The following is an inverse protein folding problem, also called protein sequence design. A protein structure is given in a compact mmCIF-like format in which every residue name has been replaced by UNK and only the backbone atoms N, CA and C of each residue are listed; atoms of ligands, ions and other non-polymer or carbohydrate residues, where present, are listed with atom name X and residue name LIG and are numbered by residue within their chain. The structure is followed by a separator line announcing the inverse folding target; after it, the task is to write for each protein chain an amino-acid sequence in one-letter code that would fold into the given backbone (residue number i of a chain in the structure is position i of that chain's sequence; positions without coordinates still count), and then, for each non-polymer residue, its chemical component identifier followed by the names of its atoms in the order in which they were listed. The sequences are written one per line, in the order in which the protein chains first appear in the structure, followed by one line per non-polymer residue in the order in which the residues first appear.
data_IF_067183554495
#
_entry.id   IF_067183554495
#
_cell.length_a   1.000
_cell.length_b   1.000
_cell.length_c   1.000
_cell.angle_alpha   90.00
_cell.angle_beta   90.00
_cell.angle_gamma   90.00
#
_symmetry.space_group_name_H-M   'P 1'
#
loop_
_entity.id
_entity.type
_entity.pdbx_description
1 polymer ?
#
# COMPACT_ATOMS: atom_id res chain seq x y z
N UNK A 1 -22.02 14.38 14.58
CA UNK A 1 -22.41 14.00 12.79
C UNK A 1 -20.79 13.35 12.25
N UNK A 2 -20.78 12.44 11.19
CA UNK A 2 -19.25 11.41 10.78
C UNK A 2 -18.82 13.12 10.66
N UNK A 3 -17.47 12.70 10.80
CA UNK A 3 -16.19 13.65 10.14
C UNK A 3 -16.22 13.49 8.64
N UNK A 4 -16.05 14.38 8.33
CA UNK A 4 -15.87 14.97 6.91
C UNK A 4 -14.31 14.97 6.30
N UNK A 5 -14.17 13.30 5.66
CA UNK A 5 -12.83 13.94 5.06
C UNK A 5 -12.64 13.85 3.56
N UNK A 6 -11.28 14.86 3.25
CA UNK A 6 -10.63 15.29 2.43
C UNK A 6 -9.47 14.11 1.88
N UNK A 7 -9.15 13.72 0.51
CA UNK A 7 -8.69 12.69 0.51
C UNK A 7 -7.80 13.34 -1.00
N UNK A 8 -6.05 13.39 -0.96
CA UNK A 8 -5.55 13.83 -2.11
C UNK A 8 -4.71 12.88 -2.25
N UNK A 9 -4.49 12.66 -3.76
CA UNK A 9 -3.64 11.35 -4.22
C UNK A 9 -4.41 10.13 -3.94
N UNK A 10 -5.73 10.51 -3.96
CA UNK A 10 -6.41 9.33 -3.87
C UNK A 10 -5.99 7.80 -4.23
N UNK A 11 -5.74 7.72 -5.48
CA UNK A 11 -5.14 6.53 -6.20
C UNK A 11 -6.51 5.26 -6.49
N UNK A 12 -6.40 4.76 -6.03
CA UNK A 12 -7.58 3.47 -6.36
C UNK A 12 -8.45 3.99 -5.03
N UNK A 13 -7.98 4.51 -4.08
CA UNK A 13 -9.01 4.50 -2.66
C UNK A 13 -8.74 3.63 -2.19
N UNK A 14 -7.98 3.20 -1.90
CA UNK A 14 -7.55 1.88 -0.88
C UNK A 14 -7.30 2.43 0.95
N UNK A 15 -6.81 3.85 0.44
CA UNK A 15 -6.86 4.43 2.36
C UNK A 15 -8.42 4.91 2.23
N UNK A 16 -9.45 5.94 1.51
CA UNK A 16 -10.11 6.33 1.53
C UNK A 16 -11.50 4.74 1.37
N UNK A 17 -11.67 3.63 1.19
CA UNK A 17 -11.84 2.30 1.54
C UNK A 17 -11.85 2.10 3.17
N UNK A 18 -10.81 2.34 3.42
CA UNK A 18 -10.54 2.27 4.57
C UNK A 18 -10.65 2.69 5.78
N UNK A 19 -10.97 4.67 5.47
CA UNK A 19 -11.42 5.28 6.24
C UNK A 19 -12.88 5.06 6.35
N UNK A 20 -13.28 4.55 5.51
CA UNK A 20 -14.84 4.79 5.22
C UNK A 20 -15.73 3.04 5.60
N UNK A 21 -14.39 2.21 5.96
CA UNK A 21 -15.40 0.80 6.41
C UNK A 21 -16.08 0.48 5.54
N UNK A 22 -17.18 -0.59 5.99
CA UNK A 22 -18.34 -1.59 5.07
C UNK A 22 -17.69 -1.96 4.36
N UNK A 23 -16.54 -3.04 4.89
CA UNK A 23 -16.34 -3.94 3.57
C UNK A 23 -15.61 -5.38 4.22
N UNK A 24 -15.88 -6.09 3.54
CA UNK A 24 -15.71 -7.62 4.19
C UNK A 24 -14.39 -7.95 3.23
N UNK A 25 -13.06 -8.72 3.88
CA UNK A 25 -12.09 -8.84 3.55
C UNK A 25 -12.21 -10.59 4.49
N UNK A 26 -11.76 -11.70 3.39
CA UNK A 26 -12.00 -12.77 3.87
C UNK A 26 -12.65 -13.20 5.15
N UNK A 27 -13.81 -12.66 4.90
CA UNK A 27 -15.08 -13.27 6.19
C UNK A 27 -14.84 -12.56 7.07
N UNK A 28 -13.81 -11.55 7.61
CA UNK A 28 -13.66 -10.68 8.40
C UNK A 28 -14.55 -9.27 7.89
N UNK A 29 -15.63 -8.88 8.60
CA UNK A 29 -16.52 -7.46 8.41
C UNK A 29 -15.80 -6.33 8.94
N UNK A 30 -15.10 -5.13 8.42
CA UNK A 30 -14.94 -3.96 8.52
C UNK A 30 -15.42 -3.26 8.50
N UNK A 31 -16.34 -2.70 9.91
CA UNK A 31 -17.52 -2.33 9.70
C UNK A 31 -17.38 -0.52 9.24
N UNK A 32 -18.44 -0.48 8.89
CA UNK A 32 -18.73 1.24 8.30
C UNK A 32 -18.01 2.31 9.46
N UNK A 33 -17.28 3.35 9.20
CA UNK A 33 -16.91 4.16 9.87
C UNK A 33 -17.95 5.12 10.07
N UNK A 34 -17.80 6.03 11.47
CA UNK A 34 -18.70 7.38 10.98
C UNK A 34 -17.76 8.54 10.50
N UNK A 35 -17.86 7.99 9.22
CA UNK A 35 -16.77 9.29 7.63
C UNK A 35 -17.65 9.36 7.20
N UNK A 36 -17.32 10.15 6.22
CA UNK A 36 -17.69 10.94 4.88
C UNK A 36 -17.03 11.31 4.43
N UNK A 37 -16.12 10.64 3.19
CA UNK A 37 -15.28 11.31 2.24
C UNK A 37 -16.14 12.42 1.21
N UNK A 38 -15.82 13.40 1.43
CA UNK A 38 -16.41 14.26 0.86
C UNK A 38 -15.71 15.23 -0.45
N UNK A 39 -14.37 14.71 -0.63
CA UNK A 39 -13.34 15.55 -1.79
C UNK A 39 -12.38 14.30 -1.76
N UNK A 40 -12.39 13.94 -2.75
CA UNK A 40 -10.63 13.28 -3.27
C UNK A 40 -10.77 13.56 -4.83
N UNK A 41 -9.04 13.39 -4.81
CA UNK A 41 -8.38 13.92 -6.18
C UNK A 41 -7.33 12.83 -6.45
N UNK A 42 -7.22 12.96 -7.57
CA UNK A 42 -5.74 11.83 -8.23
C UNK A 42 -5.59 12.85 -10.38
N UNK A 43 -4.05 12.70 -10.13
CA UNK A 43 -4.41 13.11 -11.57
C UNK A 43 -3.91 12.10 -12.45
N UNK A 44 -3.86 10.72 -12.18
CA UNK A 44 -3.65 9.51 -13.27
C UNK A 44 -5.25 9.01 -13.62
N UNK A 45 -5.49 8.99 -15.13
CA UNK A 45 -6.73 9.11 -15.34
C UNK A 45 -7.08 7.21 -14.72
N UNK A 46 -5.76 6.19 -14.83
CA UNK A 46 -6.49 5.15 -14.58
C UNK A 46 -6.70 4.95 -12.74
N UNK A 47 -6.45 5.90 -12.22
CA UNK A 47 -6.48 5.73 -10.52
C UNK A 47 -8.08 5.91 -10.70
N UNK A 48 -8.35 7.45 -11.09
CA UNK A 48 -9.63 8.44 -11.47
C UNK A 48 -10.78 7.61 -11.60
N UNK A 49 -10.20 6.58 -12.96
CA UNK A 49 -11.33 5.60 -13.56
C UNK A 49 -11.57 4.65 -12.83
N UNK A 50 -10.49 4.06 -12.29
CA UNK A 50 -11.09 2.77 -11.39
C UNK A 50 -11.32 3.15 -9.48
N UNK A 51 -11.30 4.42 -9.18
CA UNK A 51 -11.83 5.30 -8.30
C UNK A 51 -13.80 5.20 -8.16
N UNK A 52 -13.99 5.75 -9.52
CA UNK A 52 -15.15 6.36 -9.71
C UNK A 52 -16.15 5.20 -10.42
N UNK A 53 -15.63 4.11 -10.91
CA UNK A 53 -16.26 2.73 -10.92
C UNK A 53 -16.38 2.09 -9.94
N UNK A 54 -15.75 2.30 -8.59
CA UNK A 54 -15.96 1.46 -7.24
C UNK A 54 -17.29 1.89 -6.60
N UNK A 55 -17.81 1.14 -6.64
CA UNK A 55 -19.52 1.36 -5.78
C UNK A 55 -19.20 1.55 -4.22
N UNK A 56 -18.26 1.02 -3.29
CA UNK A 56 -17.48 0.99 -1.99
C UNK A 56 -17.16 2.11 -1.78
N UNK A 57 -16.65 2.90 -2.86
CA UNK A 57 -16.30 4.36 -2.66
C UNK A 57 -17.09 5.46 -2.94
N UNK A 58 -18.00 5.23 -4.47
CA UNK A 58 -18.63 6.36 -4.41
C UNK A 58 -20.11 6.07 -4.32
N UNK A 59 -20.42 5.41 -2.62
CA UNK A 59 -21.75 5.06 -3.02
C UNK A 59 -22.61 6.42 -1.82
N UNK A 60 -21.58 7.52 -1.09
CA UNK A 60 -22.20 8.41 -0.71
C UNK A 60 -22.23 9.57 -1.56
N UNK A 61 -22.00 9.15 -2.97
CA UNK A 61 -21.96 10.13 -4.16
C UNK A 61 -21.01 11.31 -4.51
N UNK A 62 -20.10 10.98 -3.52
CA UNK A 62 -18.40 11.52 -4.12
C UNK A 62 -17.65 10.87 -5.29
N UNK A 63 -17.23 11.68 -6.05
CA UNK A 63 -16.17 11.15 -7.13
C UNK A 63 -14.83 11.93 -6.96
N UNK A 64 -14.11 11.09 -7.65
CA UNK A 64 -12.81 11.94 -7.41
C UNK A 64 -12.73 12.68 -8.07
N UNK A 65 -12.20 13.76 -8.22
CA UNK A 65 -11.57 14.95 -9.44
C UNK A 65 -10.47 14.28 -9.72
N UNK A 66 -10.83 14.40 -11.01
CA UNK A 66 -9.25 14.35 -12.32
C UNK A 66 -8.52 15.43 -12.12
N UNK A 67 -7.67 15.68 -11.69
CA UNK A 67 -7.12 16.91 -11.76
C UNK A 67 -5.39 17.34 -11.06
N UNK A 68 -4.85 17.97 -11.76
CA UNK A 68 -3.36 17.89 -11.13
C UNK A 68 -3.79 18.90 -9.60
N UNK A 69 -3.04 18.91 -8.42
CA UNK A 69 -3.92 19.40 -7.05
C UNK A 69 -3.09 20.64 -7.32
N UNK A 70 -2.40 21.18 -7.96
CA UNK A 70 -1.73 22.88 -7.96
C UNK A 70 -2.44 23.38 -8.59
N UNK A 71 -3.35 23.37 -9.57
CA UNK A 71 -4.18 23.48 -10.37
C UNK A 71 -5.86 23.93 -9.17
N UNK A 72 -6.04 22.68 -8.22
CA UNK A 72 -6.83 23.26 -7.56
C UNK A 72 -7.05 24.46 -6.73
N UNK A 73 -8.18 25.20 -6.69
CA UNK A 73 -8.29 26.44 -5.65
C UNK A 73 -8.25 25.55 -4.19
N UNK A 74 -7.74 25.84 -3.51
CA UNK A 74 -8.00 25.70 -2.02
C UNK A 74 -9.25 25.62 -1.54
N UNK A 75 -9.85 26.97 -1.85
CA UNK A 75 -11.23 27.48 -1.34
C UNK A 75 -12.35 26.86 -2.04
N UNK A 76 -12.17 25.82 -3.50
CA UNK A 76 -13.02 25.18 -3.90
C UNK A 76 -13.26 23.74 -2.95
N UNK A 77 -12.09 23.23 -2.10
CA UNK A 77 -12.18 22.34 -1.68
C UNK A 77 -12.87 22.41 -0.27
N UNK A 78 -14.29 21.63 -0.49
CA UNK A 78 -15.11 21.73 0.91
C UNK A 78 -14.03 21.41 2.38
N UNK A 79 -14.86 22.49 3.22
CA UNK A 79 -14.19 22.08 4.80
C UNK A 79 -14.57 20.55 5.01
N UNK A 80 -13.21 20.52 5.56
CA UNK A 80 -13.14 18.93 6.32
C UNK A 80 -12.38 18.82 7.28
N UNK A 81 -12.80 18.14 8.44
CA UNK A 81 -12.50 17.95 9.69
C UNK A 81 -11.26 16.59 9.46
N UNK A 82 -10.74 16.00 8.77
CA UNK A 82 -9.29 15.25 8.10
C UNK A 82 -8.82 15.08 6.66
N UNK A 83 -7.48 15.68 6.65
CA UNK A 83 -7.01 15.11 5.39
C UNK A 83 -5.75 13.92 5.39
N UNK A 84 -6.61 13.19 4.35
CA UNK A 84 -5.60 12.37 3.95
C UNK A 84 -5.11 12.53 2.40
N UNK A 85 -3.81 12.22 2.61
CA UNK A 85 -2.55 12.16 1.52
C UNK A 85 -1.65 11.42 1.83
N UNK A 86 -1.51 10.44 0.47
CA UNK A 86 -0.25 9.60 0.02
C UNK A 86 0.42 10.21 -0.93
N UNK A 87 1.20 11.02 -1.01
CA UNK A 87 1.90 12.11 -1.97
C UNK A 87 3.13 11.04 -2.45
N UNK A 88 3.60 11.27 -3.95
CA UNK A 88 4.32 10.70 -4.13
C UNK A 88 6.06 11.37 -3.77
N UNK A 89 6.58 9.91 -3.22
CA UNK A 89 7.78 10.50 -3.03
C UNK A 89 8.81 10.29 -3.45
N UNK A 90 8.83 10.87 -5.18
CA UNK A 90 9.46 11.06 -6.13
C UNK A 90 9.71 12.63 -6.26
N UNK A 91 10.74 13.18 -5.79
CA UNK A 91 12.13 13.02 -6.24
C UNK A 91 13.12 12.63 -4.67
N UNK A 92 12.20 12.45 -3.58
CA UNK A 92 13.52 12.04 -2.63
C UNK A 92 13.93 10.65 -2.66
N UNK A 93 13.69 9.94 -3.51
CA UNK A 93 14.27 8.34 -3.62
C UNK A 93 15.17 8.59 -4.16
N UNK A 94 16.58 7.34 -3.74
CA UNK A 94 17.69 7.09 -4.26
C UNK A 94 17.96 6.09 -5.76
N UNK A 95 16.38 6.29 -6.45
CA UNK A 95 15.97 5.04 -7.47
C UNK A 95 16.01 6.31 -8.94
N UNK A 96 15.98 7.68 -8.65
CA UNK A 96 15.71 8.64 -9.56
C UNK A 96 16.98 9.52 -9.65
N UNK A 97 17.25 10.29 -10.31
CA UNK A 97 18.26 11.35 -10.40
C UNK A 97 18.22 12.09 -9.42
N UNK A 98 18.62 12.09 -8.40
CA UNK A 98 18.33 13.32 -7.37
C UNK A 98 18.34 14.74 -7.94
N UNK A 99 17.18 14.85 -8.14
CA UNK A 99 16.48 15.90 -8.03
C UNK A 99 15.27 16.47 -7.49
N UNK A 100 16.50 17.33 -6.32
CA UNK A 100 15.67 17.76 -5.26
C UNK A 100 14.27 18.56 -5.23
N UNK A 101 13.66 19.26 -4.33
CA UNK A 101 12.79 20.14 -4.89
C UNK A 101 12.75 21.15 -5.90
N UNK A 102 13.96 21.10 -6.89
CA UNK A 102 13.88 21.84 -8.40
C UNK A 102 13.46 20.78 -9.33
N UNK A 103 13.02 19.81 -9.06
CA UNK A 103 12.57 18.57 -10.23
C UNK A 103 11.60 19.19 -11.19
N UNK A 104 12.30 19.52 -12.68
CA UNK A 104 11.05 20.09 -13.47
C UNK A 104 9.90 19.89 -13.69
N UNK A 105 9.99 18.45 -13.03
CA UNK A 105 8.12 17.93 -13.00
C UNK A 105 7.41 18.63 -11.47
N UNK A 106 7.80 19.35 -10.92
CA UNK A 106 7.73 19.64 -9.60
C UNK A 106 6.90 19.03 -8.76
N UNK A 107 7.70 17.22 -8.67
CA UNK A 107 6.74 16.37 -7.81
C UNK A 107 7.66 16.36 -6.22
N UNK A 108 8.70 17.34 -6.41
CA UNK A 108 8.81 17.63 -5.03
C UNK A 108 8.53 18.28 -3.83
N UNK A 109 7.26 19.18 -4.57
CA UNK A 109 6.52 20.37 -4.23
C UNK A 109 4.90 19.76 -3.68
N UNK A 110 5.14 18.52 -3.95
CA UNK A 110 3.41 17.80 -3.77
C UNK A 110 3.00 17.61 -1.89
N UNK A 111 3.62 17.83 -1.51
CA UNK A 111 3.90 18.13 -0.07
C UNK A 111 3.44 19.92 0.28
N UNK A 112 3.99 20.18 -0.34
CA UNK A 112 3.33 21.66 -0.10
C UNK A 112 1.74 22.55 -0.66
N UNK A 113 1.45 21.05 -1.26
CA UNK A 113 -0.04 21.73 -2.31
C UNK A 113 -0.97 21.24 -0.52
N UNK A 114 -0.29 20.22 -0.08
CA UNK A 114 -1.08 19.54 1.25
C UNK A 114 -1.58 20.49 2.30
N UNK A 115 0.19 21.30 2.37
CA UNK A 115 0.41 22.54 3.71
C UNK A 115 -0.62 23.74 3.32
N UNK A 116 -0.38 23.86 1.99
CA UNK A 116 -1.19 25.20 0.89
C UNK A 116 -2.69 24.94 1.38
N UNK A 117 -3.21 23.68 1.23
CA UNK A 117 -4.58 23.38 1.29
C UNK A 117 -5.22 23.63 2.99
N UNK A 118 -4.49 23.09 3.62
CA UNK A 118 -4.51 22.79 5.13
C UNK A 118 -4.54 24.83 6.06
N UNK A 119 -3.34 25.55 5.20
CA UNK A 119 -2.71 26.77 5.68
C UNK A 119 -4.17 27.62 5.45
N UNK A 120 -4.95 27.35 4.08
CA UNK A 120 -6.19 28.12 3.37
C UNK A 120 -7.42 27.93 4.66
N UNK A 121 -7.19 26.54 4.80
CA UNK A 121 -8.47 26.35 5.93
C UNK A 121 -8.40 26.78 7.66
N UNK A 122 -6.86 27.12 7.66
CA UNK A 122 -6.80 27.72 8.66
C UNK A 122 -6.54 29.00 8.74
N UNK A 123 -6.24 29.80 7.89
CA UNK A 123 -6.84 31.34 7.77
C UNK A 123 -7.97 31.52 7.25
N UNK A 124 -9.43 30.56 7.06
CA UNK A 124 -10.22 30.76 6.84
C UNK A 124 -11.04 30.28 8.33
N UNK A 125 -10.48 30.05 9.14
CA UNK A 125 -10.97 29.99 10.63
C UNK A 125 -11.81 28.48 10.42
N UNK A 126 -11.69 27.12 9.31
CA UNK A 126 -12.09 26.07 9.26
C UNK A 126 -11.15 25.06 9.52
N UNK A 127 -10.15 25.15 10.76
CA UNK A 127 -8.96 24.39 10.79
C UNK A 127 -9.55 22.58 10.76
N UNK A 128 -8.74 22.08 10.10
CA UNK A 128 -9.00 20.40 10.00
C UNK A 128 -8.26 20.03 11.54
N UNK A 129 -9.10 19.09 12.08
CA UNK A 129 -8.78 18.41 13.37
C UNK A 129 -7.57 17.91 13.22
N UNK A 130 -7.15 16.59 12.08
CA UNK A 130 -6.61 15.93 11.96
C UNK A 130 -5.71 15.82 10.51
N UNK A 131 -4.78 15.37 9.98
CA UNK A 131 -4.28 15.02 8.45
C UNK A 131 -3.63 13.75 9.05
N UNK A 132 -3.72 13.05 7.70
CA UNK A 132 -2.70 11.54 7.93
C UNK A 132 -1.77 11.73 6.71
N UNK A 133 -0.03 11.70 6.31
CA UNK A 133 0.51 11.39 5.32
C UNK A 133 0.64 10.40 5.41
N UNK A 134 0.46 9.57 4.51
CA UNK A 134 1.31 8.37 4.07
C UNK A 134 2.86 8.60 3.18
N UNK A 135 3.64 7.66 3.08
CA UNK A 135 4.88 7.46 2.16
C UNK A 135 5.48 6.13 2.48
N UNK A 136 6.46 6.21 1.49
CA UNK A 136 7.46 4.73 1.64
C UNK A 136 8.51 5.09 2.70
N UNK A 137 9.09 3.72 2.76
CA UNK A 137 9.81 4.29 4.23
C UNK A 137 11.38 5.04 3.51
N UNK A 138 11.27 4.65 2.21
CA UNK A 138 12.48 5.64 1.54
C UNK A 138 12.64 6.90 1.95
N UNK A 139 11.40 7.81 2.57
CA UNK A 139 11.33 8.87 2.71
C UNK A 139 12.47 9.67 4.27
N UNK A 140 12.41 8.14 5.10
CA UNK A 140 13.13 8.51 6.31
C UNK A 140 14.89 8.95 6.16
N UNK A 141 14.90 8.54 4.69
CA UNK A 141 16.59 8.41 4.59
C UNK A 141 16.54 9.60 3.27
N UNK A 142 15.43 10.38 3.10
CA UNK A 142 15.20 11.40 2.05
C UNK A 142 15.91 12.78 2.59
N UNK A 143 16.64 13.60 1.96
CA UNK A 143 16.98 14.92 2.46
C UNK A 143 16.45 16.06 1.68
N UNK A 144 16.61 17.25 2.22
CA UNK A 144 16.41 18.24 1.63
C UNK A 144 17.78 18.62 0.87
N UNK A 145 17.14 19.73 -0.66
CA UNK A 145 18.59 20.02 -1.03
C UNK A 145 19.54 20.80 -0.38
N UNK A 146 19.46 21.15 0.60
CA UNK A 146 20.61 21.65 1.73
C UNK A 146 21.64 20.29 2.14
N UNK A 147 21.42 18.85 1.38
CA UNK A 147 21.83 17.85 2.04
C UNK A 147 21.95 17.64 3.62
N UNK A 148 21.73 18.58 4.38
CA UNK A 148 21.43 18.74 5.65
C UNK A 148 19.93 17.89 6.67
N UNK A 149 18.90 18.81 6.31
CA UNK A 149 18.07 18.58 6.62
C UNK A 149 17.01 17.53 6.43
N UNK A 150 16.81 16.57 6.89
CA UNK A 150 15.69 15.21 6.56
C UNK A 150 14.43 16.10 6.07
N UNK A 151 13.62 14.88 4.80
CA UNK A 151 12.48 15.17 4.45
C UNK A 151 11.19 15.25 5.43
N UNK A 152 11.46 14.31 6.15
CA UNK A 152 10.35 14.34 7.12
C UNK A 152 10.26 15.20 8.12
N UNK A 153 11.48 15.59 8.61
CA UNK A 153 12.12 16.75 9.77
C UNK A 153 11.25 18.14 9.47
N UNK A 154 11.67 18.15 7.89
CA UNK A 154 10.68 19.43 6.93
C UNK A 154 9.82 19.45 7.13
N UNK A 155 8.76 18.68 7.01
CA UNK A 155 7.57 18.33 7.01
C UNK A 155 6.53 18.21 8.42
N UNK A 156 7.44 18.18 9.12
CA UNK A 156 6.97 18.00 10.66
C UNK A 156 6.79 19.40 11.48
N UNK A 157 8.02 19.82 10.96
CA UNK A 157 8.30 21.43 11.68
C UNK A 157 7.64 22.57 10.69
N UNK A 158 7.02 22.70 9.62
CA UNK A 158 6.34 23.35 9.20
C UNK A 158 4.92 23.02 9.33
N UNK A 159 4.24 22.01 9.96
CA UNK A 159 2.66 21.64 9.97
C UNK A 159 3.19 21.79 11.28
N UNK A 160 4.10 21.73 12.17
CA UNK A 160 4.37 22.46 13.56
C UNK A 160 3.54 23.89 14.13
N UNK A 161 4.44 24.48 12.33
CA UNK A 161 4.31 26.27 12.21
C UNK A 161 2.53 26.43 11.85
N UNK A 162 1.80 25.86 11.63
CA UNK A 162 0.61 25.60 11.30
C UNK A 162 -0.39 25.45 12.31
N UNK A 163 0.11 24.77 13.90
CA UNK A 163 -0.59 24.84 15.03
C UNK A 163 -0.63 23.41 15.26
N UNK A 164 -0.23 22.06 14.25
CA UNK A 164 -0.16 20.46 14.66
C UNK A 164 1.06 20.24 15.18
N UNK A 165 0.58 18.71 16.13
CA UNK A 165 1.47 18.40 16.90
C UNK A 165 1.51 16.91 15.60
N UNK A 166 2.52 17.07 15.71
CA UNK A 166 2.69 15.54 14.52
C UNK A 166 3.57 14.30 15.26
N UNK A 167 3.33 12.92 15.03
CA UNK A 167 4.06 11.72 14.95
C UNK A 167 4.41 10.91 14.02
N UNK A 168 5.26 10.77 13.72
CA UNK A 168 5.82 9.73 12.56
C UNK A 168 5.82 8.57 13.00
N UNK A 169 5.28 7.46 12.38
CA UNK A 169 5.98 5.91 12.59
C UNK A 169 6.18 5.24 11.87
N UNK A 170 6.74 4.48 11.61
CA UNK A 170 7.17 3.57 10.52
C UNK A 170 6.49 1.59 10.96
N UNK A 171 5.09 1.71 10.35
CA UNK A 171 4.19 0.55 10.09
C UNK A 171 4.70 -0.58 9.19
N UNK A 172 4.39 -1.63 9.60
CA UNK A 172 4.69 -2.88 8.64
C UNK A 172 3.24 -3.60 8.60
N UNK A 173 2.63 -2.70 7.38
CA UNK A 173 1.14 -3.56 6.99
C UNK A 173 0.46 -4.71 7.26
N UNK A 174 2.11 -5.98 7.72
CA UNK A 174 1.21 -7.46 8.22
C UNK A 174 0.79 -7.48 9.86
N UNK A 175 1.53 -6.27 10.53
CA UNK A 175 1.24 -6.26 11.48
C UNK A 175 -0.22 -5.42 11.82
N UNK A 176 -0.90 -5.25 11.20
CA UNK A 176 -2.29 -4.37 10.62
C UNK A 176 -3.23 -5.37 10.02
N UNK A 177 -3.45 -6.45 9.60
CA UNK A 177 -4.33 -7.36 9.13
C UNK A 177 -4.10 -7.76 7.62
N UNK A 178 -2.92 -6.94 7.10
CA UNK A 178 -2.75 -7.53 5.71
C UNK A 178 -1.53 -8.50 5.44
N UNK A 179 -2.05 -9.15 4.37
CA UNK A 179 -1.12 -10.63 4.04
C UNK A 179 0.10 -10.49 3.28
N UNK A 180 1.11 -8.93 3.71
CA UNK A 180 1.91 -8.26 2.93
C UNK A 180 3.21 -7.36 3.89
N UNK A 181 3.78 -8.11 3.88
CA UNK A 181 5.47 -7.43 4.28
C UNK A 181 5.31 -6.09 3.94
N UNK A 182 4.78 -5.02 3.72
CA UNK A 182 4.74 -3.63 3.56
C UNK A 182 4.87 -2.64 4.81
N UNK A 183 6.25 -1.98 4.08
CA UNK A 183 6.90 -1.33 5.40
C UNK A 183 6.19 0.39 4.80
N UNK A 184 5.30 1.42 5.49
CA UNK A 184 5.02 2.87 5.38
C UNK A 184 5.30 3.67 6.41
N UNK A 185 5.96 4.61 5.78
CA UNK A 185 5.72 6.00 7.28
C UNK A 185 4.70 6.33 7.68
N UNK A 186 4.24 6.59 8.15
CA UNK A 186 2.65 7.07 8.43
C UNK A 186 2.88 8.67 9.50
N UNK A 187 2.41 9.49 9.13
CA UNK A 187 2.63 11.16 9.82
C UNK A 187 1.45 11.05 10.21
N UNK A 188 0.70 11.40 11.42
CA UNK A 188 -0.33 11.67 11.86
C UNK A 188 -0.35 13.33 12.88
N UNK A 189 -1.14 14.09 12.12
CA UNK A 189 -1.14 15.72 12.68
C UNK A 189 -2.20 15.39 13.39
N UNK A 190 -2.12 16.40 14.72
CA UNK A 190 -3.53 17.10 15.31
C UNK A 190 -3.22 17.90 15.72
N UNK A 191 -4.33 18.78 15.76
CA UNK A 191 -4.50 20.45 16.05
C UNK A 191 -4.26 20.47 17.19
N UNK A 192 -3.51 21.57 17.79
CA UNK A 192 -3.20 21.50 19.15
C UNK A 192 -4.21 22.19 19.84
N UNK A 193 -5.29 23.00 19.14
CA UNK A 193 -6.03 23.95 19.81
C UNK A 193 -6.80 22.69 20.25
N UNK A 194 -7.29 21.44 20.16
CA UNK A 194 -7.86 20.68 20.36
C UNK A 194 -7.57 19.78 22.14
N UNK A 195 -6.07 20.35 22.52
CA UNK A 195 -6.08 20.37 23.79
C UNK A 195 -5.65 18.64 24.09
N UNK A 196 -5.40 17.61 23.64
CA UNK A 196 -5.54 16.38 23.07
C UNK A 196 -4.29 15.71 23.01
N UNK A 197 -3.46 16.47 23.07
CA UNK A 197 -1.71 15.91 22.68
C UNK A 197 -1.84 15.53 21.03
N UNK A 198 -0.38 14.36 21.09
CA UNK A 198 -0.03 14.01 19.48
C UNK A 198 -0.32 12.55 19.48
N UNK A 199 -1.26 12.04 18.42
CA UNK A 199 -1.84 11.12 17.92
C UNK A 199 -0.77 10.08 18.59
N UNK A 200 -0.74 8.76 19.75
CA UNK A 200 -0.55 7.54 20.15
C UNK A 200 -0.58 6.47 19.28
N UNK A 201 0.31 5.92 18.43
CA UNK A 201 0.37 4.72 17.36
C UNK A 201 -0.06 3.56 17.83
N UNK A 202 -0.02 3.84 19.29
CA UNK A 202 0.37 2.21 20.01
C UNK A 202 -1.29 1.96 20.20
N UNK A 203 -2.45 2.66 19.69
CA UNK A 203 -4.33 2.98 19.24
C UNK A 203 -4.16 1.54 18.85
N UNK A 204 -3.20 1.67 17.28
CA UNK A 204 -3.67 0.62 16.14
C UNK A 204 -3.34 -0.72 16.47
N UNK A 205 -2.30 -0.47 17.26
CA UNK A 205 -2.58 -1.89 18.06
C UNK A 205 -4.00 -2.07 18.92
N UNK A 206 -4.07 -1.81 19.92
CA UNK A 206 -5.28 -1.88 20.62
C UNK A 206 -6.67 -2.18 19.52
N UNK A 207 -6.93 -1.03 18.71
CA UNK A 207 -7.71 -2.05 17.38
C UNK A 207 -7.68 -3.27 16.95
N UNK A 208 -6.65 -3.83 16.77
CA UNK A 208 -6.12 -4.93 16.16
C UNK A 208 -6.48 -6.19 17.30
N UNK A 209 -6.37 -5.81 18.55
CA UNK A 209 -6.12 -7.27 19.44
C UNK A 209 -7.87 -6.92 19.72
N UNK A 210 -8.77 -5.93 19.42
CA UNK A 210 -9.99 -5.51 20.17
C UNK A 210 -11.07 -5.73 19.22
N UNK A 211 -10.60 -6.28 17.97
CA UNK A 211 -11.16 -6.35 16.88
C UNK A 211 -10.70 -7.84 16.25
N UNK A 212 -10.18 -8.53 16.91
CA UNK A 212 -9.49 -9.78 16.48
C UNK A 212 -8.94 -10.24 15.54
N UNK A 213 -8.18 -9.21 14.70
CA UNK A 213 -7.76 -8.86 13.22
C UNK A 213 -6.48 -9.53 13.65
N UNK A 214 -5.92 -10.06 11.97
CA UNK A 214 -5.29 -11.22 12.18
C UNK A 214 -3.87 -10.07 11.66
N UNK A 215 -2.75 -10.44 12.64
CA UNK A 215 -1.51 -10.10 13.10
C UNK A 215 -0.10 -11.15 12.81
N UNK A 216 1.05 -10.52 12.15
CA UNK A 216 2.22 -11.02 11.96
C UNK A 216 2.85 -11.09 13.47
N UNK A 217 2.45 -9.87 14.39
CA UNK A 217 3.10 -10.23 15.75
C UNK A 217 2.36 -9.91 16.61
N UNK A 218 0.89 -9.87 16.09
CA UNK A 218 -0.13 -9.67 17.89
C UNK A 218 -1.13 -10.89 17.53
N UNK A 219 -1.02 -11.43 17.03
CA UNK A 219 -1.92 -13.37 16.81
C UNK A 219 -2.54 -13.49 15.59
N UNK A 220 -2.68 -14.76 15.54
CA UNK A 220 -3.58 -15.39 14.18
C UNK A 220 -2.66 -15.13 13.02
N UNK A 221 -1.42 -15.05 12.93
CA UNK A 221 -0.62 -14.84 11.66
C UNK A 221 -0.72 -15.87 10.77
N UNK A 222 -1.02 -17.21 10.81
CA UNK A 222 -1.27 -18.10 10.10
C UNK A 222 -2.57 -17.69 9.06
N UNK A 223 -3.55 -16.45 9.20
CA UNK A 223 -4.52 -15.82 8.22
C UNK A 223 -3.65 -15.36 7.43
N UNK A 224 -2.33 -14.69 7.61
CA UNK A 224 -1.89 -13.98 6.96
C UNK A 224 -0.97 -14.82 5.30
N UNK A 225 -0.88 -16.22 5.84
CA UNK A 225 -0.36 -16.83 5.32
C UNK A 225 -0.70 -16.82 3.39
N UNK A 226 -0.12 -16.94 2.47
CA UNK A 226 -0.69 -16.91 0.87
C UNK A 226 -1.00 -17.97 0.62
N UNK A 227 -1.02 -19.11 1.80
CA UNK A 227 -2.08 -20.33 1.05
C UNK A 227 -3.43 -20.25 1.80
N UNK A 228 -3.64 -19.17 2.60
CA UNK A 228 -5.12 -18.48 3.04
C UNK A 228 -5.51 -18.03 2.04
N UNK A 229 -4.65 -16.91 1.58
CA UNK A 229 -4.74 -16.11 0.91
C UNK A 229 -5.53 -15.97 -0.47
N UNK A 230 -4.82 -17.28 -1.06
CA UNK A 230 -4.92 -17.31 -2.50
C UNK A 230 -5.53 -19.02 -2.84
N UNK A 231 -6.70 -18.73 -1.75
CA UNK A 231 -8.02 -20.23 -2.10
C UNK A 231 -9.08 -19.33 -2.50
N UNK A 232 -9.58 -20.08 -2.98
CA UNK A 232 -11.25 -19.86 -3.46
C UNK A 232 -11.33 -18.78 -4.06
N UNK A 233 -10.70 -18.62 -5.63
CA UNK A 233 -10.93 -17.57 -5.72
C UNK A 233 -11.08 -18.00 -7.39
N UNK A 234 -12.36 -18.79 -7.83
CA UNK A 234 -12.61 -19.77 -8.94
C UNK A 234 -13.32 -18.93 -9.94
N UNK A 235 -14.48 -18.52 -8.84
CA UNK A 235 -15.64 -17.43 -9.16
C UNK A 235 -15.51 -16.41 -8.29
N UNK A 236 -14.04 -15.69 -8.80
CA UNK A 236 -13.73 -14.05 -8.52
C UNK A 236 -13.61 -13.54 -9.52
N UNK A 237 -14.49 -12.49 -9.88
CA UNK A 237 -13.79 -11.38 -11.08
C UNK A 237 -12.38 -10.95 -11.06
N UNK A 238 -11.98 -10.42 -12.57
CA UNK A 238 -10.72 -10.11 -12.33
C UNK A 238 -9.37 -10.67 -12.16
N UNK A 239 -9.50 -12.29 -12.55
CA UNK A 239 -8.34 -13.41 -12.24
C UNK A 239 -7.63 -13.19 -13.67
N UNK A 240 -7.31 -11.94 -14.18
CA UNK A 240 -6.56 -12.00 -15.17
C UNK A 240 -5.30 -11.87 -14.77
N UNK A 241 -4.14 -12.27 -16.01
CA UNK A 241 -3.01 -12.63 -15.57
C UNK A 241 -2.62 -11.77 -17.08
N UNK A 242 -1.15 -10.50 -16.42
CA UNK A 242 -0.58 -10.27 -17.04
C UNK A 242 0.76 -11.39 -17.28
N UNK A 243 1.16 -11.63 -18.83
CA UNK A 243 1.42 -12.02 -19.16
C UNK A 243 3.55 -12.08 -18.52
N UNK A 244 4.15 -13.03 -18.50
CA UNK A 244 5.33 -12.78 -18.80
C UNK A 244 6.43 -12.14 -20.28
N UNK A 245 7.39 -11.12 -19.76
CA UNK A 245 8.16 -11.29 -21.47
C UNK A 245 9.35 -12.45 -21.78
N UNK A 246 9.07 -13.08 -22.52
CA UNK A 246 9.71 -14.36 -23.06
C UNK A 246 11.21 -14.82 -22.26
N UNK A 247 12.01 -13.50 -22.16
CA UNK A 247 13.01 -13.57 -21.35
C UNK A 247 13.04 -13.93 -19.14
N UNK A 248 11.75 -13.06 -19.28
CA UNK A 248 11.16 -12.95 -17.82
C UNK A 248 10.54 -14.80 -17.60
N UNK A 249 9.90 -14.88 -18.36
CA UNK A 249 9.56 -16.41 -18.30
C UNK A 249 10.37 -17.40 -18.31
N UNK A 250 11.27 -17.26 -19.30
CA UNK A 250 12.24 -18.53 -19.17
C UNK A 250 13.26 -18.44 -17.53
N UNK A 251 13.22 -17.23 -16.90
CA UNK A 251 13.46 -17.68 -15.55
C UNK A 251 12.71 -18.05 -14.53
N UNK A 252 11.49 -17.87 -14.62
CA UNK A 252 10.45 -17.97 -13.95
C UNK A 252 10.19 -19.83 -13.82
N UNK A 253 10.70 -20.21 -14.92
CA UNK A 253 10.38 -21.45 -15.13
C UNK A 253 11.33 -22.26 -14.88
N UNK A 254 12.64 -21.57 -14.80
CA UNK A 254 13.98 -22.63 -14.22
C UNK A 254 13.88 -22.62 -12.80
N UNK A 255 13.54 -21.16 -12.52
CA UNK A 255 13.08 -21.34 -10.56
C UNK A 255 11.98 -22.10 -10.18
N UNK A 256 10.70 -22.43 -11.32
CA UNK A 256 9.60 -23.56 -11.11
C UNK A 256 10.62 -25.20 -11.01
N UNK A 257 11.28 -24.77 -11.99
CA UNK A 257 12.01 -26.67 -12.45
C UNK A 257 12.95 -27.11 -11.03
N UNK A 258 13.35 -26.16 -10.25
CA UNK A 258 13.84 -27.04 -9.10
C UNK A 258 13.56 -27.63 -8.70
N UNK A 259 14.44 -28.79 -7.41
CA UNK A 259 14.01 -29.63 -7.05
C UNK A 259 12.79 -29.43 -6.03
N UNK A 260 13.29 -28.17 -5.52
CA UNK A 260 12.28 -27.53 -4.37
C UNK A 260 10.75 -27.59 -5.44
N UNK A 261 10.61 -26.85 -6.10
CA UNK A 261 9.43 -26.37 -6.89
C UNK A 261 8.67 -27.85 -7.67
N UNK A 262 9.57 -28.49 -8.13
CA UNK A 262 8.71 -30.16 -8.41
C UNK A 262 8.18 -31.07 -7.21
N UNK A 263 8.94 -31.01 -6.45
CA UNK A 263 8.39 -31.62 -5.04
C UNK A 263 7.05 -30.63 -4.05
N UNK A 264 7.25 -29.48 -4.19
CA UNK A 264 5.95 -28.08 -3.65
C UNK A 264 4.84 -28.68 -4.68
N UNK A 265 5.00 -28.60 -6.19
CA UNK A 265 3.98 -28.44 -6.96
C UNK A 265 3.30 -30.08 -6.24
N UNK A 266 4.18 -31.10 -6.33
CA UNK A 266 3.15 -32.60 -5.80
C UNK A 266 1.88 -32.60 -4.98
N UNK A 267 2.39 -31.76 -4.14
CA UNK A 267 1.33 -31.61 -2.78
C UNK A 267 -0.03 -30.40 -3.04
N UNK A 268 -0.21 -29.29 -4.17
CA UNK A 268 -1.25 -28.25 -4.40
C UNK A 268 -1.88 -29.30 -5.69
N UNK A 269 -2.91 -30.06 -5.16
CA UNK A 269 -4.01 -30.52 -6.41
C UNK A 269 -5.10 -29.54 -5.55
N UNK A 270 -6.04 -29.39 -6.74
CA UNK A 270 -7.16 -28.37 -5.55
C UNK A 270 -8.22 -29.18 -4.94
N UNK A 271 -8.12 -28.31 -3.53
CA UNK A 271 -8.54 -28.42 -2.39
C UNK A 271 -7.57 -28.88 -1.01
N UNK A 272 -6.40 -28.44 -1.25
CA UNK A 272 -5.38 -28.42 -0.32
C UNK A 272 -5.78 -28.09 1.26
N UNK A 273 -5.48 -29.10 1.65
CA UNK A 273 -5.27 -28.25 3.80
C UNK A 273 -4.21 -27.43 3.24
N UNK A 274 -3.81 -26.72 3.89
CA UNK A 274 -2.61 -25.76 4.93
C UNK A 274 -1.82 -26.35 5.65
N UNK A 275 -2.74 -26.76 6.49
CA UNK A 275 -2.34 -27.36 7.54
C UNK A 275 -1.23 -28.85 7.70
N UNK A 276 -2.00 -29.12 6.59
CA UNK A 276 -1.24 -30.66 6.39
C UNK A 276 -0.22 -30.43 5.60
N UNK A 277 0.12 -29.49 4.99
CA UNK A 277 1.08 -29.30 4.01
C UNK A 277 2.65 -30.04 4.27
N UNK A 278 3.81 -30.28 3.98
CA UNK A 278 5.02 -31.01 3.98
C UNK A 278 5.65 -29.45 4.22
N UNK A 279 6.60 -29.24 5.29
CA UNK A 279 7.58 -28.41 5.30
C UNK A 279 7.96 -27.76 4.16
N UNK A 280 8.16 -28.29 2.91
CA UNK A 280 9.02 -28.05 1.43
C UNK A 280 7.85 -26.45 0.99
N UNK A 281 6.82 -26.87 1.54
CA UNK A 281 6.00 -25.96 0.85
C UNK A 281 6.08 -24.78 1.95
N UNK A 282 6.43 -24.34 2.52
CA UNK A 282 6.68 -23.50 3.31
C UNK A 282 7.78 -22.55 3.15
N UNK A 283 8.77 -23.16 2.27
CA UNK A 283 10.17 -22.75 1.85
C UNK A 283 9.86 -21.65 0.68
N UNK A 284 10.18 -20.67 0.61
CA UNK A 284 10.52 -19.55 -0.88
C UNK A 284 11.38 -20.00 -1.76
N UNK A 285 11.24 -19.60 -2.81
CA UNK A 285 12.74 -20.34 -3.76
C UNK A 285 13.04 -18.85 -4.06
N UNK A 286 14.09 -18.76 -5.09
CA UNK A 286 14.61 -17.58 -6.02
C UNK A 286 15.48 -18.29 -6.64
N UNK A 287 16.33 -16.98 -8.14
CA UNK A 287 17.37 -17.46 -8.89
C UNK A 287 18.28 -17.94 -8.34
N UNK A 288 18.91 -18.11 -6.83
CA UNK A 288 19.93 -19.12 -6.18
C UNK A 288 19.43 -20.18 -6.11
N UNK A 289 18.53 -20.51 -6.27
CA UNK A 289 18.06 -22.29 -5.81
C UNK A 289 18.36 -22.93 -7.80
N UNK A 290 18.78 -22.31 -8.53
CA UNK A 290 18.88 -22.55 -9.85
C UNK A 290 20.49 -22.81 -10.18
N UNK A 291 21.14 -24.36 -10.55
CA UNK A 291 22.29 -24.50 -10.59
C UNK A 291 22.70 -23.74 -11.20
N UNK A 292 24.44 -23.67 -11.05
CA UNK A 292 25.37 -22.46 -11.46
C UNK A 292 25.21 -22.73 -13.28
N UNK A 293 25.35 -23.63 -13.66
CA UNK A 293 25.80 -24.49 -15.04
C UNK A 293 24.28 -23.87 -15.91
N UNK A 294 23.20 -23.69 -15.40
CA UNK A 294 21.75 -23.58 -15.53
C UNK A 294 21.42 -22.01 -15.53
N UNK A 295 21.94 -21.42 -14.98
CA UNK A 295 21.99 -19.50 -14.82
C UNK A 295 21.97 -19.20 -16.14
N UNK A 296 21.36 -17.87 -16.74
CA UNK A 296 21.54 -16.91 -17.56
C UNK A 296 22.67 -16.46 -17.67
N UNK A 297 23.44 -15.88 -18.29
CA UNK A 297 24.62 -15.10 -18.19
C UNK A 297 24.08 -13.76 -17.56
N UNK A 298 22.96 -12.89 -17.67
CA UNK A 298 22.72 -12.14 -15.99
C UNK A 298 23.10 -12.50 -15.12
N UNK A 299 22.22 -13.35 -14.54
CA UNK A 299 22.31 -14.27 -13.11
C UNK A 299 23.55 -14.80 -12.59
N UNK A 300 24.83 -15.46 -13.67
CA UNK A 300 26.29 -16.03 -13.57
C UNK A 300 26.87 -14.71 -12.89
N UNK A 301 26.51 -13.53 -13.49
CA UNK A 301 27.41 -12.10 -13.33
C UNK A 301 26.99 -11.62 -12.18
N UNK A 302 25.43 -11.92 -11.84
CA UNK A 302 24.99 -11.54 -10.26
C UNK A 302 25.36 -12.47 -9.01
N UNK A 303 25.75 -13.72 -9.34
CA UNK A 303 26.48 -14.54 -8.69
C UNK A 303 27.80 -14.48 -8.18
N UNK A 304 28.39 -14.03 -9.47
CA UNK A 304 30.16 -13.68 -9.26
C UNK A 304 30.03 -12.42 -8.71
N UNK A 305 29.54 -11.61 -8.78
CA UNK A 305 29.77 -10.58 -8.19
C UNK A 305 28.56 -9.94 -7.16
N UNK A 306 28.50 -10.34 -6.08
CA UNK A 306 27.26 -10.18 -5.16
C UNK A 306 27.01 -8.77 -4.55
N UNK A 307 28.52 -8.15 -4.06
CA UNK A 307 28.06 -6.88 -3.17
C UNK A 307 27.39 -5.82 -4.27
N UNK A 308 27.46 -6.17 -5.75
CA UNK A 308 26.49 -5.11 -7.31
C UNK A 308 24.81 -5.54 -7.13
N UNK A 309 24.69 -5.99 -6.01
CA UNK A 309 23.18 -6.62 -6.39
C UNK A 309 22.68 -6.74 -4.95
N UNK A 310 21.72 -5.55 -4.37
CA UNK A 310 21.26 -5.40 -3.49
C UNK A 310 19.12 -5.41 -3.04
N UNK A 311 18.70 -6.09 -3.90
CA UNK A 311 17.35 -6.58 -4.17
C UNK A 311 17.17 -8.13 -3.66
N UNK A 312 16.66 -7.94 -2.57
CA UNK A 312 17.01 -9.11 -1.64
C UNK A 312 15.28 -9.98 -2.19
N UNK A 313 14.40 -9.30 -3.30
CA UNK A 313 13.46 -9.91 -3.45
C UNK A 313 13.54 -10.15 -5.12
N UNK A 314 14.37 -10.23 -5.40
CA UNK A 314 14.99 -10.11 -6.85
C UNK A 314 14.50 -11.74 -7.68
N UNK A 315 13.78 -12.02 -8.31
CA UNK A 315 13.19 -13.54 -8.69
C UNK A 315 12.82 -14.18 -7.46
N UNK A 316 12.51 -13.40 -6.92
CA UNK A 316 12.30 -13.97 -5.22
C UNK A 316 10.69 -14.78 -5.87
N UNK A 317 10.12 -16.03 -5.78
CA UNK A 317 8.99 -17.05 -5.19
C UNK A 317 8.98 -17.32 -4.12
N UNK A 318 7.53 -16.63 -2.81
CA UNK A 318 7.15 -16.78 -1.93
C UNK A 318 6.68 -18.12 -1.79
N UNK A 319 6.60 -18.76 -0.61
CA UNK A 319 6.05 -20.00 -0.82
C UNK A 319 4.52 -19.82 0.21
N UNK A 320 3.70 -21.06 0.12
CA UNK A 320 2.02 -21.28 0.41
C UNK A 320 2.41 -20.71 1.96
N UNK A 321 3.52 -21.23 2.84
CA UNK A 321 3.68 -20.67 4.44
C UNK A 321 4.41 -19.48 4.36
N UNK A 322 4.60 -18.71 4.06
CA UNK A 322 5.29 -17.11 3.60
C UNK A 322 3.62 -16.11 3.90
N UNK A 323 4.23 -15.00 4.64
CA UNK A 323 3.42 -13.80 4.20
C UNK A 323 4.13 -13.16 3.11
N UNK A 324 3.31 -12.27 2.01
CA UNK A 324 4.02 -11.72 1.10
C UNK A 324 4.86 -10.68 1.01
N UNK A 325 6.05 -10.68 0.10
CA UNK A 325 6.53 -9.26 0.29
C UNK A 325 5.96 -8.02 -0.12
N UNK A 326 6.49 -6.98 -0.78
CA UNK A 326 6.00 -5.83 -0.70
C UNK A 326 5.63 -6.29 -2.80
N UNK A 327 4.04 -5.82 -3.21
CA UNK A 327 3.75 -5.45 -4.07
C UNK A 327 4.11 -4.38 -4.51
N UNK A 328 4.50 -4.05 -5.82
CA UNK A 328 5.25 -2.99 -6.27
C UNK A 328 4.13 -2.48 -7.56
N UNK A 329 4.08 -1.11 -8.10
CA UNK A 329 3.29 -0.61 -9.19
C UNK A 329 3.71 -1.00 -10.72
N UNK A 330 5.12 -1.66 -10.43
CA UNK A 330 5.57 -2.00 -11.91
C UNK A 330 5.17 -3.74 -11.64
N UNK A 331 4.93 -4.31 -10.91
CA UNK A 331 4.45 -5.60 -10.34
C UNK A 331 5.36 -6.87 -11.05
N UNK A 332 6.66 -6.38 -11.24
CA UNK A 332 8.16 -7.22 -11.85
C UNK A 332 8.43 -8.18 -11.17
N UNK A 333 8.55 -9.59 -11.31
CA UNK A 333 9.69 -10.40 -10.45
C UNK A 333 11.20 -9.97 -10.41
N UNK A 334 11.64 -8.94 -11.34
CA UNK A 334 13.00 -8.28 -10.92
C UNK A 334 13.10 -7.32 -9.85
N UNK A 335 11.54 -7.12 -9.33
CA UNK A 335 11.31 -5.65 -8.20
C UNK A 335 10.71 -6.07 -7.24
N UNK A 336 10.00 -6.77 -7.32
CA UNK A 336 9.38 -7.96 -6.07
C UNK A 336 8.85 -9.09 -6.60
N UNK A 337 8.01 -9.75 -5.23
CA UNK A 337 7.71 -11.17 -5.27
C UNK A 337 6.21 -11.19 -5.84
N UNK A 338 6.31 -11.14 -7.04
CA UNK A 338 4.96 -11.38 -7.81
C UNK A 338 4.56 -12.60 -8.13
N UNK A 339 5.55 -13.74 -8.41
CA UNK A 339 5.21 -15.00 -9.01
C UNK A 339 4.33 -15.71 -7.74
N UNK A 340 3.58 -16.35 -8.72
CA UNK A 340 2.82 -17.26 -7.77
C UNK A 340 3.42 -18.76 -7.09
N UNK A 341 3.09 -19.01 -5.97
CA UNK A 341 4.28 -19.99 -5.40
C UNK A 341 4.21 -21.25 -6.08
N UNK A 342 3.40 -21.73 -6.40
CA UNK A 342 3.70 -23.20 -7.62
C UNK A 342 3.28 -22.86 -9.19
N UNK A 343 2.51 -21.72 -9.57
CA UNK A 343 2.45 -21.79 -11.25
C UNK A 343 3.58 -20.68 -11.61
N UNK A 344 3.97 -20.98 -12.73
CA UNK A 344 4.84 -20.80 -14.02
C UNK A 344 4.21 -18.93 -14.22
N UNK A 345 3.69 -18.43 -13.41
CA UNK A 345 3.20 -17.02 -13.68
C UNK A 345 2.83 -15.81 -12.61
N UNK A 346 2.65 -14.78 -13.31
CA UNK A 346 2.95 -13.67 -12.19
C UNK A 346 1.42 -13.81 -11.04
N UNK A 347 1.42 -13.20 -9.99
CA UNK A 347 -0.27 -13.20 -9.80
C UNK A 347 -1.07 -12.58 -10.27
N UNK A 348 -2.53 -13.17 -10.39
CA UNK A 348 -3.06 -12.32 -11.21
C UNK A 348 -3.75 -11.03 -10.10
N UNK A 349 -4.38 -10.05 -11.08
CA UNK A 349 -4.74 -9.21 -10.48
C UNK A 349 -5.53 -9.27 -8.97
N UNK A 350 -6.25 -10.09 -9.04
CA UNK A 350 -7.26 -10.46 -7.78
C UNK A 350 -6.02 -11.00 -6.52
N UNK A 351 -5.39 -12.16 -7.07
CA UNK A 351 -4.30 -12.67 -6.25
C UNK A 351 -3.42 -11.27 -5.13
N UNK A 352 -2.80 -10.07 -6.77
CA UNK A 352 -2.68 -9.08 -6.09
C UNK A 352 -3.33 -7.94 -5.15
N UNK A 353 -4.68 -7.86 -5.52
CA UNK A 353 -5.85 -7.15 -4.50
C UNK A 353 -5.61 -7.52 -3.47
N UNK A 354 -5.90 -9.13 -3.03
CA UNK A 354 -5.66 -9.80 -1.73
C UNK A 354 -4.42 -9.98 -0.93
N UNK A 355 -3.76 -9.13 -1.69
CA UNK A 355 -2.49 -9.43 -0.84
C UNK A 355 -2.17 -8.24 -0.11
N UNK A 356 -2.75 -6.93 -1.11
CA UNK A 356 -2.74 -5.65 -0.36
C UNK A 356 -4.36 -5.45 0.31
N UNK A 357 -5.21 -6.63 0.89
CA UNK A 357 -6.01 -6.47 1.24
C UNK A 357 -7.54 -5.85 0.73
N UNK A 358 -7.27 -5.76 -0.51
CA UNK A 358 -8.57 -5.06 -0.98
C UNK A 358 -9.63 -6.40 -1.34
N UNK A 359 -11.14 -6.32 -0.74
CA UNK A 359 -11.96 -7.10 -0.79
C UNK A 359 -12.11 -7.55 -2.17
N UNK A 360 -12.88 -8.93 -2.57
CA UNK A 360 -13.25 -9.45 -3.74
C UNK A 360 -13.94 -8.88 -4.63
N UNK A 361 -15.03 -7.73 -3.93
CA UNK A 361 -16.21 -7.48 -4.64
C UNK A 361 -15.37 -5.87 -5.11
N UNK A 362 -14.01 -5.52 -4.85
CA UNK A 362 -13.27 -4.48 -5.35
C UNK A 362 -13.34 -4.38 -6.95
N UNK A 363 -13.69 -3.33 -7.58
CA UNK A 363 -14.07 -2.90 -8.90
C UNK A 363 -12.46 -2.28 -9.60
N UNK A 364 -11.95 -2.71 -10.55
CA UNK A 364 -11.40 -2.27 -11.12
C UNK A 364 -11.63 -0.98 -12.46
N UNK A 365 -12.99 -0.82 -12.75
CA UNK A 365 -13.96 -0.37 -14.10
C UNK A 365 -13.13 -1.11 -15.65
N UNK A 366 -13.05 0.07 -16.63
CA UNK A 366 -12.29 -0.01 -17.57
C UNK A 366 -11.16 0.09 -17.81
N UNK A 367 -10.19 0.27 -16.72
CA UNK A 367 -8.73 0.40 -17.20
C UNK A 367 -8.04 -0.86 -17.59
N UNK A 368 -6.74 -0.53 -18.74
CA UNK A 368 -5.75 -1.60 -19.35
C UNK A 368 -5.38 -2.64 -17.90
N UNK A 369 -5.16 -3.64 -18.41
CA UNK A 369 -4.79 -4.76 -17.55
C UNK A 369 -3.18 -4.41 -16.98
N UNK A 370 -2.19 -4.18 -17.57
CA UNK A 370 -1.16 -3.65 -16.91
C UNK A 370 -0.96 -1.78 -15.35
N UNK A 371 -2.36 -1.36 -16.05
CA UNK A 371 -2.88 -0.57 -15.15
C UNK A 371 -3.17 -0.76 -13.88
N UNK A 372 -4.39 -2.16 -13.68
CA UNK A 372 -4.60 -2.65 -12.53
C UNK A 372 -3.43 -2.95 -11.62
N UNK A 373 -2.84 -3.47 -12.03
CA UNK A 373 -1.20 -3.79 -11.31
C UNK A 373 -1.12 -2.24 -10.71
N UNK A 374 -0.46 -1.48 -11.38
CA UNK A 374 0.06 -0.10 -11.10
C UNK A 374 -0.48 0.00 -10.01
N UNK A 375 -2.42 0.24 -10.38
CA UNK A 375 -3.18 1.06 -8.99
C UNK A 375 -2.64 0.06 -7.72
N UNK A 376 -2.66 -0.81 -7.55
CA UNK A 376 -3.06 -1.79 -6.71
C UNK A 376 -1.81 -1.57 -6.01
N UNK A 377 -0.57 -1.71 -6.62
CA UNK A 377 0.88 -1.90 -6.48
C UNK A 377 0.69 -0.65 -5.48
N UNK A 378 0.48 0.80 -5.87
CA UNK A 378 0.66 1.96 -5.60
C UNK A 378 -0.03 2.35 -3.76
N UNK A 379 -1.30 1.57 -3.56
CA UNK A 379 -2.28 2.11 -2.94
C UNK A 379 -2.11 1.50 -1.17
N UNK A 380 -2.13 2.38 -0.55
CA UNK A 380 -2.27 1.78 0.91
C UNK A 380 -3.52 0.84 0.99
N UNK A 381 -2.76 -0.29 1.87
CA UNK A 381 -3.50 -1.32 1.96
C UNK A 381 -5.16 -0.85 2.48
N UNK A 382 -6.69 -1.35 2.03
CA UNK A 382 -7.27 -1.16 3.14
C UNK A 382 -7.76 -1.35 4.76
N UNK A 383 -6.98 -2.38 5.03
CA UNK A 383 -7.40 -3.04 6.19
C UNK A 383 -6.47 -2.31 7.31
N UNK A 384 -5.25 -1.89 6.84
CA UNK A 384 -4.29 -1.14 7.57
C UNK A 384 -4.59 0.32 7.65
N UNK A 385 -5.77 0.79 6.63
CA UNK A 385 -6.49 1.77 6.12
C UNK A 385 -7.64 2.42 7.95
N UNK A 386 -8.41 0.83 7.79
CA UNK A 386 -9.18 0.75 8.91
C UNK A 386 -8.64 1.23 9.87
N UNK A 387 -8.21 0.17 10.18
CA UNK A 387 -7.20 0.10 11.87
C UNK A 387 -7.18 1.45 12.05
N UNK A 388 -5.98 2.34 10.80
CA UNK A 388 -5.56 3.82 11.42
C UNK A 388 -7.00 4.33 11.38
N UNK A 389 -7.61 4.34 11.14
CA UNK A 389 -8.87 5.46 10.85
C UNK A 389 -9.90 5.23 11.96
N UNK A 390 -9.74 3.86 12.49
CA UNK A 390 -11.02 3.28 14.17
C UNK A 390 -9.94 3.96 15.11
N UNK A 391 -8.10 3.84 15.08
CA UNK A 391 -7.77 4.44 15.82
C UNK A 391 -7.60 5.91 16.27
N UNK A 392 -7.61 7.07 14.81
CA UNK A 392 -7.70 7.83 14.61
C UNK A 392 -9.05 8.64 15.61
N UNK A 393 -10.05 8.47 14.88
CA UNK A 393 -11.47 8.56 15.42
C UNK A 393 -11.82 8.56 17.03
N UNK A 394 -11.02 7.39 17.39
CA UNK A 394 -11.03 6.93 19.05
C UNK A 394 -10.21 7.83 19.74
N UNK A 395 -9.71 8.51 19.42
CA UNK A 395 -8.58 9.28 19.78
C UNK A 395 -9.29 10.80 19.44
N UNK A 396 -9.62 11.38 18.52
CA UNK A 396 -10.20 12.71 18.44
C UNK A 396 -11.73 12.84 19.22
N UNK A 397 -11.62 14.23 19.68
CA UNK A 397 -13.09 14.40 20.49
C UNK A 397 -14.43 14.34 19.86
N UNK A 398 -15.39 13.34 20.22
CA UNK A 398 -16.69 13.34 19.92
C UNK A 398 -17.37 14.60 19.56
N UNK A 399 -17.96 15.22 18.61
CA UNK A 399 -18.81 16.63 18.81
C UNK A 399 -20.28 15.84 18.76
#
# INVERSE_FOLDING_TARGET
MPKRIASLFSGCGGLDLGFSGGFNFRGHEYQRLNTEIIFANDFDQDAFTCYNANPLLTNDGVKCLLADIRDVNANDIPDFDILLAGFPCQPFSNAGKRQGVNDDNGRGTLFAECERIIKAKVDAGKRPQAFVFENVRGILSSKMPDGKTSVPQEIINRMHTLGYSVTLHLVCASDYGVPQKRYRVLMVGIDKSLGIGAFDFNLMKQIVEANDIPSEHFGRKEELLLGRILQNLENVKDHEVWEYSPGTQKTVDLIGSCEHGIEAFKYFKDGYNIDELPNICFQGRSWKDIPYEALTPRFRNIADNPKKYHAPKFFRRFAFGEINGTITASAQPDKCGVTHPIENRRYSVRECARIQSFPDDFMFGSIPLPARYKVIGNAVPPVMGWVLASALLNFLPNE
#
